data_IF_132754439109
#
_entry.id   IF_132754439109
#
_cell.length_a   1.000
_cell.length_b   1.000
_cell.length_c   1.000
_cell.angle_alpha   90.00
_cell.angle_beta   90.00
_cell.angle_gamma   90.00
#
_symmetry.space_group_name_H-M   'P 1'
#
loop_
_entity.id
_entity.type
_entity.pdbx_description
1 polymer ?
#
# COMPACT_ATOMS: atom_id res chain seq x y z
N UNK A 1 -4.07 1.50 0.61
CA UNK A 1 -2.63 2.13 0.68
C UNK A 1 -2.40 1.58 2.16
N UNK A 2 -3.43 2.92 3.15
CA UNK A 2 -3.67 2.82 4.72
C UNK A 2 -3.36 1.32 5.12
N UNK A 3 -4.22 0.20 4.64
CA UNK A 3 -4.00 -0.91 4.86
C UNK A 3 -2.96 -1.51 5.03
N UNK A 4 -1.84 -1.62 3.92
CA UNK A 4 -0.89 -2.25 3.40
C UNK A 4 0.25 -1.39 4.39
N UNK A 5 0.18 0.18 4.73
CA UNK A 5 0.88 0.53 5.73
C UNK A 5 0.52 -0.08 7.50
N UNK A 6 -0.75 -0.41 7.30
CA UNK A 6 -0.82 -1.12 8.84
C UNK A 6 -0.20 -2.20 9.10
N UNK A 7 -0.46 -3.34 7.58
CA UNK A 7 0.39 -4.16 7.83
C UNK A 7 1.79 -4.49 7.75
N UNK A 8 2.17 -3.85 6.97
CA UNK A 8 3.43 -3.69 6.67
C UNK A 8 4.91 -3.34 7.44
N UNK A 9 3.90 -1.98 7.73
CA UNK A 9 5.28 -1.11 8.74
C UNK A 9 4.81 -0.92 10.32
N UNK A 10 3.96 -1.54 10.52
CA UNK A 10 3.29 -1.43 11.78
C UNK A 10 2.77 -0.35 12.61
N UNK A 11 1.72 0.02 12.18
CA UNK A 11 1.19 1.15 12.74
C UNK A 11 -0.56 1.07 12.69
N UNK A 12 -1.43 2.02 13.69
CA UNK A 12 -2.40 2.04 13.92
C UNK A 12 -3.39 3.08 12.77
N UNK A 13 -4.47 2.80 12.43
CA UNK A 13 -4.86 3.81 11.68
C UNK A 13 -5.00 4.94 11.49
N UNK A 14 -4.76 5.13 13.52
CA UNK A 14 -5.06 6.80 13.83
C UNK A 14 -3.73 7.07 14.05
N UNK A 15 -2.94 6.88 14.26
CA UNK A 15 -1.22 7.08 14.08
C UNK A 15 -1.14 7.48 12.61
N UNK A 16 -1.51 7.11 11.15
CA UNK A 16 -1.09 7.80 10.31
C UNK A 16 -2.29 8.51 9.93
N UNK A 17 -3.25 9.20 9.99
CA UNK A 17 -4.04 9.84 10.44
C UNK A 17 -3.56 10.93 11.01
N UNK A 18 -2.83 10.93 12.45
CA UNK A 18 -2.16 12.07 12.98
C UNK A 18 -0.92 12.51 12.59
N UNK A 19 -0.09 11.60 11.42
CA UNK A 19 1.21 11.76 10.81
C UNK A 19 0.88 12.40 9.53
N UNK A 20 -0.81 12.49 9.15
CA UNK A 20 -1.37 12.71 7.58
C UNK A 20 -1.04 11.93 6.42
N UNK A 21 -1.20 10.71 7.05
CA UNK A 21 -1.15 9.69 6.01
C UNK A 21 -2.10 9.31 5.84
N UNK A 22 -2.59 9.02 4.40
CA UNK A 22 -2.31 8.70 3.44
C UNK A 22 -1.99 10.03 2.85
N UNK A 23 -0.77 11.00 2.23
CA UNK A 23 -0.78 12.36 1.78
C UNK A 23 -1.42 12.03 0.29
N UNK A 24 -2.41 13.29 0.24
CA UNK A 24 -2.66 13.40 -0.94
C UNK A 24 -1.58 14.43 -1.87
N UNK A 25 -2.00 14.09 -3.09
CA UNK A 25 -0.93 14.67 -3.93
C UNK A 25 -1.71 15.61 -4.99
N UNK A 26 -2.94 15.25 -5.47
CA UNK A 26 -3.82 15.54 -6.60
C UNK A 26 -5.51 15.15 -6.44
N UNK A 27 -6.25 15.55 -7.17
CA UNK A 27 -7.88 15.31 -6.77
C UNK A 27 -8.95 15.93 -5.74
N UNK A 28 -8.48 17.26 -5.86
CA UNK A 28 -9.50 18.46 -5.46
C UNK A 28 -10.53 18.84 -6.03
N UNK A 29 -10.34 18.80 -7.53
CA UNK A 29 -11.77 18.78 -8.50
C UNK A 29 -12.49 17.60 -8.85
N UNK A 30 -13.52 18.33 -9.37
CA UNK A 30 -14.46 17.33 -9.09
C UNK A 30 -15.19 16.06 -9.76
N UNK A 31 -13.88 15.77 -10.38
CA UNK A 31 -13.55 14.24 -11.36
C UNK A 31 -13.38 13.06 -10.48
N UNK A 32 -13.54 13.16 -9.19
CA UNK A 32 -13.99 12.13 -8.26
C UNK A 32 -12.31 11.05 -8.25
N UNK A 33 -11.08 11.80 -9.01
CA UNK A 33 -10.24 11.09 -9.14
C UNK A 33 -8.87 11.58 -8.29
N UNK A 34 -8.73 10.58 -7.04
CA UNK A 34 -7.92 11.23 -5.88
C UNK A 34 -6.31 10.37 -6.50
N UNK A 35 -5.26 10.97 -5.83
CA UNK A 35 -3.91 10.44 -6.14
C UNK A 35 -3.24 10.54 -5.18
N UNK A 36 -2.95 9.93 -4.40
CA UNK A 36 -1.97 9.52 -2.80
C UNK A 36 -1.05 9.32 -3.33
N UNK A 37 0.13 10.12 -2.15
CA UNK A 37 1.27 9.33 -2.59
C UNK A 37 1.61 8.07 -1.68
N UNK A 38 2.44 7.20 -1.62
CA UNK A 38 2.89 5.98 -0.83
C UNK A 38 4.06 6.28 0.31
N UNK A 39 3.71 6.60 0.93
CA UNK A 39 4.20 7.24 2.48
C UNK A 39 6.21 6.63 2.02
N UNK A 40 7.07 7.35 2.63
CA UNK A 40 8.53 6.96 2.41
C UNK A 40 8.44 5.64 3.70
N UNK A 41 7.69 5.59 4.37
CA UNK A 41 7.78 4.19 5.65
C UNK A 41 7.49 3.04 4.84
N UNK A 42 6.10 3.25 4.05
CA UNK A 42 5.94 2.03 3.16
C UNK A 42 6.79 2.05 2.30
N UNK A 43 7.12 2.81 1.62
CA UNK A 43 7.85 2.76 0.22
C UNK A 43 9.15 1.79 0.55
N UNK A 44 9.88 2.40 1.60
CA UNK A 44 10.85 1.90 2.10
C UNK A 44 10.67 -0.31 2.86
N UNK A 45 9.89 -0.05 3.58
CA UNK A 45 9.19 -1.80 3.98
C UNK A 45 8.80 -2.04 2.56
N UNK A 46 8.14 -1.90 1.55
CA UNK A 46 8.12 -2.75 0.15
C UNK A 46 8.89 -2.95 -0.04
N UNK A 47 9.88 -1.95 -0.84
CA UNK A 47 11.62 -2.45 -1.11
C UNK A 47 12.54 -3.05 -0.50
N UNK A 48 12.61 -3.56 0.70
CA UNK A 48 12.83 -3.93 1.59
C UNK A 48 12.64 -5.54 2.02
N UNK A 49 11.56 -5.57 2.07
CA UNK A 49 10.45 -7.18 2.36
C UNK A 49 10.92 -8.23 1.85
N UNK A 50 11.19 -9.07 2.39
CA UNK A 50 11.27 -10.61 2.62
C UNK A 50 10.20 -11.18 1.89
N UNK A 51 10.40 -12.03 0.37
CA UNK A 51 9.00 -12.72 0.11
C UNK A 51 8.23 -12.91 0.78
N UNK A 52 8.83 -13.89 2.06
CA UNK A 52 7.95 -14.67 2.93
C UNK A 52 6.79 -13.56 3.85
N UNK A 53 7.68 -12.29 4.15
CA UNK A 53 6.93 -11.26 4.64
C UNK A 53 5.87 -10.76 3.62
N UNK A 54 5.81 -10.42 2.61
CA UNK A 54 4.69 -10.10 1.73
C UNK A 54 4.01 -11.24 1.24
N UNK A 55 3.90 -12.58 1.33
CA UNK A 55 3.24 -13.53 1.68
C UNK A 55 1.96 -13.42 2.91
N UNK A 56 3.02 -13.39 4.12
CA UNK A 56 2.16 -13.18 4.63
C UNK A 56 1.33 -11.94 4.92
N UNK A 57 2.03 -11.12 4.81
CA UNK A 57 1.11 -9.14 4.99
C UNK A 57 0.19 -9.83 3.32
N UNK A 58 0.19 -10.75 2.52
CA UNK A 58 -1.08 -10.36 1.05
C UNK A 58 -2.09 -11.69 1.66
N UNK A 59 -1.51 -12.56 3.10
CA UNK A 59 -2.74 -13.04 3.52
C UNK A 59 -3.43 -12.63 4.48
N UNK A 60 -3.10 -12.04 5.17
CA UNK A 60 -3.55 -11.26 5.91
C UNK A 60 -4.38 -10.19 5.63
N UNK A 61 -4.08 -9.01 4.14
CA UNK A 61 -4.75 -8.08 3.71
C UNK A 61 -5.89 -9.23 2.67
N UNK A 62 -6.09 -10.18 2.35
CA UNK A 62 -6.94 -11.23 2.14
C UNK A 62 -7.84 -11.30 2.54
N UNK A 63 -7.70 -12.03 4.30
CA UNK A 63 -8.80 -11.86 5.01
C UNK A 63 -9.11 -10.91 5.44
N UNK A 64 -8.84 -9.58 6.10
CA UNK A 64 -8.92 -8.31 6.14
C UNK A 64 -10.39 -7.90 5.23
N UNK A 65 -9.77 -8.12 3.67
CA UNK A 65 -10.97 -7.97 2.56
C UNK A 65 -12.15 -8.77 2.85
N UNK A 66 -12.00 -9.65 2.99
CA UNK A 66 -13.30 -10.45 3.22
C UNK A 66 -14.40 -10.59 4.28
N UNK A 67 -13.81 -9.96 5.56
CA UNK A 67 -14.52 -9.60 6.13
C UNK A 67 -15.68 -8.53 5.88
N UNK A 68 -15.18 -7.34 5.47
CA UNK A 68 -15.50 -6.39 4.70
C UNK A 68 -16.34 -6.30 3.71
N UNK A 69 -16.28 -8.14 3.39
CA UNK A 69 -17.22 -8.46 2.03
C UNK A 69 -16.63 -8.53 0.66
N UNK A 70 -15.28 -8.08 0.45
CA UNK A 70 -14.50 -7.96 -0.64
C UNK A 70 -13.83 -9.41 -0.88
N UNK A 71 -14.15 -9.79 -1.60
CA UNK A 71 -13.23 -11.39 -1.90
C UNK A 71 -11.81 -11.02 -2.76
N UNK A 72 -10.82 -10.87 -2.42
CA UNK A 72 -9.84 -11.14 -2.59
C UNK A 72 -8.62 -12.09 -2.44
N UNK A 73 -8.63 -13.31 -3.56
CA UNK A 73 -8.13 -14.22 -3.81
C UNK A 73 -6.32 -14.27 -3.03
N UNK A 74 -6.34 -14.97 -1.95
CA UNK A 74 -5.08 -14.96 -1.31
C UNK A 74 -3.96 -14.88 -2.42
N UNK A 75 -3.63 -15.62 -3.94
CA UNK A 75 -2.82 -16.32 -4.77
C UNK A 75 -2.67 -14.39 -5.31
N UNK A 76 -4.03 -13.76 -5.76
CA UNK A 76 -4.16 -12.75 -6.19
C UNK A 76 -2.84 -11.61 -5.41
N UNK A 77 -3.94 -11.64 -3.87
CA UNK A 77 -2.87 -10.92 -3.08
C UNK A 77 -1.35 -10.63 -2.77
N UNK A 78 -0.97 -11.98 -3.07
CA UNK A 78 0.51 -12.34 -3.29
C UNK A 78 0.84 -11.77 -4.48
N UNK A 79 0.68 -11.76 -5.49
CA UNK A 79 0.93 -11.69 -6.62
C UNK A 79 0.74 -9.96 -6.47
N UNK A 80 -0.05 -8.86 -6.27
CA UNK A 80 -0.54 -7.92 -6.12
C UNK A 80 1.15 -7.38 -5.11
N UNK A 81 1.06 -7.69 -4.15
CA UNK A 81 2.12 -7.15 -3.36
C UNK A 81 3.67 -7.47 -3.47
N UNK A 82 3.44 -8.30 -4.37
CA UNK A 82 5.09 -8.77 -4.89
C UNK A 82 5.58 -8.13 -6.05
N UNK A 83 4.24 -7.47 -7.13
CA UNK A 83 4.53 -6.67 -8.06
C UNK A 83 4.70 -5.34 -7.85
N UNK A 84 4.05 -4.81 -6.31
CA UNK A 84 4.16 -3.43 -5.98
C UNK A 84 5.24 -3.29 -5.12
N UNK A 85 5.96 -4.40 -4.49
CA UNK A 85 7.42 -4.40 -4.06
C UNK A 85 8.41 -4.57 -4.92
N UNK A 86 8.28 -5.06 -6.07
CA UNK A 86 8.96 -4.76 -7.46
C UNK A 86 8.79 -3.73 -7.85
N UNK A 87 7.85 -2.89 -8.23
CA UNK A 87 7.26 -1.74 -8.33
C UNK A 87 8.15 -0.68 -7.80
N UNK A 88 7.97 -0.42 -6.33
CA UNK A 88 8.62 0.61 -5.67
C UNK A 88 9.96 0.66 -5.47
N UNK A 89 10.44 -0.62 -5.25
CA UNK A 89 11.61 -0.72 -5.28
C UNK A 89 12.34 -0.54 -6.64
N UNK A 90 12.14 -0.60 -7.82
CA UNK A 90 12.50 -0.39 -9.25
C UNK A 90 12.63 1.49 -9.13
N UNK A 91 11.35 2.15 -8.56
CA UNK A 91 11.19 3.68 -8.49
C UNK A 91 12.28 4.10 -7.30
N UNK A 92 12.42 3.60 -6.44
CA UNK A 92 13.22 4.40 -5.15
C UNK A 92 14.85 4.28 -5.60
N UNK A 93 15.39 2.52 -6.18
CA UNK A 93 16.47 3.16 -7.67
C UNK A 93 16.47 3.89 -7.98
N UNK A 94 15.93 4.47 -8.52
CA UNK A 94 15.87 5.77 -9.32
C UNK A 94 14.97 7.11 -9.15
N UNK A 95 15.61 7.18 -7.33
CA UNK A 95 14.92 8.32 -6.66
C UNK A 95 13.62 8.68 -7.11
N UNK A 96 12.62 7.96 -7.15
CA UNK A 96 11.45 8.46 -7.55
C UNK A 96 9.93 8.14 -6.59
N UNK A 97 8.99 8.86 -6.66
CA UNK A 97 8.38 8.54 -5.07
C UNK A 97 7.08 7.85 -6.22
N UNK A 98 6.41 6.68 -5.45
CA UNK A 98 5.43 6.33 -6.32
C UNK A 98 4.26 6.95 -5.91
N UNK A 99 3.11 6.59 -6.57
CA UNK A 99 1.09 7.66 -6.33
C UNK A 99 1.07 6.23 -6.77
N UNK A 100 -0.85 6.43 -5.69
CA UNK A 100 -1.60 5.43 -6.47
C UNK A 100 -2.87 6.83 -6.75
N UNK A 101 -3.54 6.39 -7.59
CA UNK A 101 -4.65 6.77 -8.21
C UNK A 101 -5.69 5.85 -7.61
N UNK A 102 -6.91 6.68 -7.65
CA UNK A 102 -7.89 5.74 -7.14
C UNK A 102 -9.29 6.68 -7.71
N UNK A 103 -10.61 5.87 -8.68
CA UNK A 103 -11.39 6.67 -8.98
C UNK A 103 -12.44 6.18 -8.84
#
# INVERSE_FOLDING_TARGET
MVEWECLLSGGSYEELVEAGEPRLVAGQDDDGCVVFAVSPRLSAVLAGAERSELEDAAVAWSLQRAEDGEVIGTETAIVILGDLAAFVGSARRRGRNVCCWVA
#
